data_IF_201908107027
#
_entry.id   IF_201908107027
#
_cell.length_a   1.000
_cell.length_b   1.000
_cell.length_c   1.000
_cell.angle_alpha   90.00
_cell.angle_beta   90.00
_cell.angle_gamma   90.00
#
_symmetry.space_group_name_H-M   'P 1'
#
loop_
_entity.id
_entity.type
_entity.pdbx_description
1 polymer ?
#
# COMPACT_ATOMS: atom_id res chain seq x y z
N UNK A 1 10.32 -26.86 60.50
CA UNK A 1 9.05 -27.42 59.93
C UNK A 1 7.68 -26.78 60.70
N UNK A 2 6.59 -26.12 60.01
CA UNK A 2 6.59 -25.95 58.38
C UNK A 2 7.38 -25.28 57.73
N UNK A 3 7.91 -24.77 56.34
CA UNK A 3 7.11 -24.57 55.16
C UNK A 3 5.70 -25.07 55.42
N UNK A 4 4.97 -23.72 54.89
CA UNK A 4 4.03 -23.56 53.55
C UNK A 4 3.59 -22.18 53.52
N UNK A 5 3.89 -21.07 52.78
CA UNK A 5 3.85 -22.02 51.22
C UNK A 5 2.14 -21.66 50.22
N UNK A 6 1.91 -20.99 49.45
CA UNK A 6 2.94 -20.02 48.84
C UNK A 6 1.45 -18.86 48.25
N UNK A 7 2.04 -17.28 48.10
CA UNK A 7 0.98 -16.65 47.62
C UNK A 7 1.99 -16.43 45.79
N UNK A 8 0.96 -17.76 45.07
CA UNK A 8 0.76 -17.27 43.62
C UNK A 8 -0.26 -16.43 43.35
N UNK A 9 0.26 -15.02 43.09
CA UNK A 9 -0.64 -14.26 42.38
C UNK A 9 -0.84 -14.19 41.08
N UNK A 10 -1.33 -15.04 40.70
CA UNK A 10 -1.28 -15.79 39.53
C UNK A 10 -2.47 -14.88 38.76
N UNK A 11 -2.32 -13.59 38.37
CA UNK A 11 -2.63 -12.79 37.36
C UNK A 11 -2.22 -13.71 35.77
N UNK A 12 -3.10 -14.69 35.71
CA UNK A 12 -3.17 -15.19 34.02
C UNK A 12 -3.81 -13.78 33.47
N UNK A 13 -2.66 -13.31 33.29
CA UNK A 13 -3.24 -12.18 32.19
C UNK A 13 -3.64 -12.96 30.79
N UNK A 14 -5.08 -13.27 30.98
CA UNK A 14 -5.70 -13.18 29.39
C UNK A 14 -5.34 -12.23 28.65
N UNK A 15 -3.85 -12.49 27.67
CA UNK A 15 -3.72 -11.99 26.50
C UNK A 15 -4.97 -12.19 25.80
N UNK A 16 -5.83 -10.73 25.23
CA UNK A 16 -6.91 -11.19 24.45
C UNK A 16 -5.96 -11.10 23.47
N UNK A 17 -6.35 -12.60 22.83
CA UNK A 17 -6.73 -13.03 21.88
C UNK A 17 -6.41 -12.01 20.71
N UNK A 18 -5.72 -11.22 20.03
CA UNK A 18 -6.43 -10.41 18.88
C UNK A 18 -6.81 -11.30 17.93
N UNK A 19 -8.57 -11.53 18.26
CA UNK A 19 -9.24 -12.46 16.86
C UNK A 19 -8.75 -11.33 15.98
N UNK A 20 -8.16 -12.40 14.57
CA UNK A 20 -7.49 -11.52 13.78
C UNK A 20 -8.57 -10.69 13.06
N UNK A 21 -8.37 -9.32 13.61
CA UNK A 21 -9.32 -8.42 13.20
C UNK A 21 -9.44 -8.37 11.61
N UNK A 22 -10.46 -8.76 11.27
CA UNK A 22 -11.20 -8.82 9.76
C UNK A 22 -10.40 -8.58 8.72
N UNK A 23 -9.54 -8.62 8.09
CA UNK A 23 -8.59 -8.22 7.57
C UNK A 23 -9.03 -6.60 6.77
N UNK A 24 -9.21 -5.63 7.33
CA UNK A 24 -9.76 -4.58 6.97
C UNK A 24 -9.52 -4.15 5.41
N UNK A 25 -10.34 -4.43 4.59
CA UNK A 25 -10.15 -4.02 3.04
C UNK A 25 -9.14 -3.19 2.93
N UNK A 26 -8.12 -3.06 1.95
CA UNK A 26 -6.76 -2.48 2.36
C UNK A 26 -7.12 -0.84 1.62
N UNK A 27 -7.68 -0.02 2.51
CA UNK A 27 -8.32 1.26 2.53
C UNK A 27 -7.58 1.88 1.33
N UNK A 28 -6.40 1.66 0.87
CA UNK A 28 -5.79 2.42 -0.42
C UNK A 28 -4.93 1.29 -1.39
N UNK A 29 -6.03 0.26 -1.63
CA UNK A 29 -5.66 -0.95 -2.63
C UNK A 29 -5.91 0.13 -4.17
N UNK A 30 -6.77 0.88 -4.12
CA UNK A 30 -7.15 1.63 -5.37
C UNK A 30 -5.83 2.83 -5.68
N UNK A 31 -4.93 3.42 -4.75
CA UNK A 31 -4.22 3.80 -5.46
C UNK A 31 -2.49 2.69 -5.55
N UNK A 32 -2.60 1.76 -5.31
CA UNK A 32 -2.23 0.53 -5.55
C UNK A 32 -1.95 -0.08 -6.77
N UNK A 33 -3.56 0.01 -7.38
CA UNK A 33 -4.08 -0.16 -8.58
C UNK A 33 -3.67 0.68 -9.11
N UNK A 34 -4.06 1.92 -9.21
CA UNK A 34 -3.80 3.28 -10.37
C UNK A 34 -1.96 3.62 -10.05
N UNK A 35 -1.29 3.25 -9.43
CA UNK A 35 0.46 3.02 -9.81
C UNK A 35 0.23 2.44 -10.81
N UNK A 36 0.39 0.79 -10.75
CA UNK A 36 0.21 -0.32 -11.40
C UNK A 36 0.02 -0.18 -13.03
N UNK A 37 -1.42 0.52 -13.32
CA UNK A 37 -2.16 1.04 -14.14
C UNK A 37 -1.28 2.30 -15.00
N UNK A 38 -0.63 2.89 -14.00
CA UNK A 38 0.25 3.81 -15.06
C UNK A 38 1.17 3.22 -15.49
N UNK A 39 2.22 2.94 -14.53
CA UNK A 39 3.46 2.39 -14.77
C UNK A 39 3.02 1.35 -16.27
N UNK A 40 2.33 0.48 -16.22
CA UNK A 40 1.51 -0.66 -17.30
C UNK A 40 0.88 0.42 -18.90
N UNK A 41 0.82 1.58 -18.81
CA UNK A 41 0.25 2.51 -19.28
C UNK A 41 1.72 3.53 -20.27
N UNK A 42 3.01 3.13 -19.34
CA UNK A 42 4.03 3.90 -20.25
C UNK A 42 5.08 2.43 -20.40
N UNK A 43 4.58 1.25 -20.49
CA UNK A 43 5.33 0.12 -20.92
C UNK A 43 5.71 -0.82 -19.99
N UNK A 44 6.05 -0.18 -18.77
CA UNK A 44 6.55 -0.84 -17.64
C UNK A 44 6.35 -1.87 -16.89
N UNK A 45 6.88 -3.05 -17.16
CA UNK A 45 6.28 -4.48 -16.71
C UNK A 45 6.20 -4.75 -15.18
N UNK A 46 5.53 -5.45 -14.52
CA UNK A 46 4.45 -5.02 -13.10
C UNK A 46 6.05 -5.96 -12.29
N UNK A 47 7.07 -6.82 -12.64
CA UNK A 47 7.92 -7.17 -12.07
C UNK A 47 8.83 -5.89 -11.71
N UNK A 48 9.35 -5.20 -12.84
CA UNK A 48 9.88 -3.48 -12.39
C UNK A 48 9.22 -3.06 -11.64
N UNK A 49 7.48 -3.01 -11.95
CA UNK A 49 6.71 -1.92 -10.74
C UNK A 49 7.27 -2.69 -9.72
N UNK A 50 7.07 -3.90 -9.23
CA UNK A 50 7.39 -4.52 -7.65
C UNK A 50 8.32 -4.29 -7.61
N UNK A 51 9.76 -4.30 -7.72
CA UNK A 51 10.69 -4.25 -7.39
C UNK A 51 10.77 -2.46 -7.22
N UNK A 52 10.20 -1.94 -7.75
CA UNK A 52 10.21 -0.49 -7.26
C UNK A 52 9.47 0.12 -6.07
N UNK A 53 8.72 -1.04 -5.74
CA UNK A 53 7.68 -1.22 -4.42
C UNK A 53 8.60 -1.37 -3.27
N UNK A 54 9.32 -2.26 -3.50
CA UNK A 54 9.71 -2.85 -2.55
C UNK A 54 11.41 -2.54 -2.18
N UNK A 55 11.98 -1.79 -3.18
CA UNK A 55 12.78 -0.76 -3.44
C UNK A 55 12.77 0.51 -1.87
N UNK A 56 11.35 1.10 -1.77
CA UNK A 56 10.83 2.33 -0.83
C UNK A 56 10.44 1.44 -0.07
N UNK A 57 10.97 2.75 1.12
CA UNK A 57 10.76 2.05 2.79
C UNK A 57 8.67 1.54 2.90
N UNK A 58 8.88 1.12 3.76
CA UNK A 58 7.23 0.47 3.50
C UNK A 58 6.07 2.16 4.38
N UNK A 59 6.45 2.92 4.72
CA UNK A 59 5.97 3.97 5.13
C UNK A 59 5.56 4.90 4.01
N UNK A 60 6.52 5.15 2.94
CA UNK A 60 6.94 5.99 2.03
C UNK A 60 6.14 5.50 0.92
N UNK A 61 5.54 3.68 0.80
CA UNK A 61 4.46 2.95 0.56
C UNK A 61 3.56 3.30 0.51
N UNK A 62 2.97 3.55 1.68
CA UNK A 62 1.86 3.43 2.66
C UNK A 62 1.36 4.77 2.00
N UNK A 63 2.12 5.56 2.18
CA UNK A 63 1.51 7.49 1.85
C UNK A 63 1.46 7.58 0.41
N UNK A 64 2.43 7.03 -0.15
CA UNK A 64 2.48 6.95 -1.57
C UNK A 64 0.87 6.39 -2.21
N UNK A 65 0.52 4.89 -2.11
CA UNK A 65 -0.77 4.83 -1.90
C UNK A 65 -1.99 5.40 -1.65
N UNK A 66 -1.81 6.15 0.13
CA UNK A 66 -2.40 6.82 0.15
C UNK A 66 -2.98 8.12 -0.91
N UNK A 67 -2.07 8.76 -1.06
CA UNK A 67 -2.26 10.10 -2.29
C UNK A 67 -2.19 9.35 -3.80
N UNK A 68 -2.19 8.60 -3.98
CA UNK A 68 -3.16 8.02 -5.06
C UNK A 68 -4.48 7.37 -5.07
N UNK A 69 -4.55 7.12 -4.25
CA UNK A 69 -6.10 6.82 -3.80
C UNK A 69 -6.93 7.87 -3.75
N UNK A 70 -6.45 8.90 -3.53
CA UNK A 70 -7.45 10.27 -2.73
C UNK A 70 -7.15 10.69 -4.62
N UNK A 71 -6.25 10.54 -5.06
CA UNK A 71 -5.85 11.07 -6.71
C UNK A 71 -6.69 10.28 -7.59
N UNK A 72 -7.03 9.17 -7.62
CA UNK A 72 -8.05 8.26 -8.34
C UNK A 72 -9.59 9.01 -7.65
N UNK A 73 -9.90 9.08 -6.35
CA UNK A 73 -10.96 9.77 -6.23
C UNK A 73 -11.40 11.35 -7.32
N UNK A 74 -10.41 11.55 -7.10
CA UNK A 74 -10.32 13.84 -8.11
C UNK A 74 -10.63 13.44 -9.76
N UNK A 75 -9.84 12.06 -10.14
CA UNK A 75 -9.84 11.53 -11.59
C UNK A 75 -11.41 11.30 -11.54
N UNK A 76 -11.94 10.36 -11.26
CA UNK A 76 -13.68 9.77 -11.42
C UNK A 76 -14.17 10.69 -10.88
N UNK A 77 -14.09 11.94 -10.45
CA UNK A 77 -15.38 12.83 -9.82
C UNK A 77 -14.97 13.54 -11.07
N UNK A 78 -13.54 13.99 -11.74
CA UNK A 78 -13.58 15.10 -13.12
C UNK A 78 -14.03 13.98 -13.99
N UNK A 79 -13.94 12.52 -14.26
CA UNK A 79 -14.22 11.98 -15.73
C UNK A 79 -12.71 11.80 -16.29
N UNK A 80 -11.76 11.88 -15.57
CA UNK A 80 -10.37 12.03 -16.09
C UNK A 80 -9.83 10.30 -16.30
N UNK A 81 -9.12 9.91 -17.56
CA UNK A 81 -8.65 8.95 -17.90
C UNK A 81 -6.93 9.27 -17.27
N UNK A 82 -6.73 7.58 -17.25
CA UNK A 82 -4.98 7.87 -17.13
C UNK A 82 -4.34 8.37 -18.43
N UNK A 83 -4.73 8.40 -19.96
CA UNK A 83 -4.33 8.57 -20.76
C UNK A 83 -3.90 10.39 -20.43
N UNK A 84 -5.21 10.54 -20.00
CA UNK A 84 -5.32 12.14 -19.81
C UNK A 84 -4.42 13.06 -19.20
N UNK A 85 -3.58 11.86 -18.23
CA UNK A 85 -2.93 12.50 -17.08
C UNK A 85 -1.53 12.30 -17.58
N UNK A 86 -1.12 11.17 -18.55
CA UNK A 86 0.18 11.05 -19.15
C UNK A 86 0.54 11.45 -20.21
N UNK A 87 -0.56 12.14 -21.03
CA UNK A 87 -0.27 12.95 -22.55
C UNK A 87 0.97 14.00 -22.29
N UNK A 88 1.67 13.69 -23.24
CA UNK A 88 2.33 15.46 -23.39
C UNK A 88 3.35 15.51 -22.55
N UNK A 89 3.69 14.42 -21.40
CA UNK A 89 4.91 14.72 -20.20
C UNK A 89 6.20 14.44 -21.04
N UNK A 90 7.14 15.08 -20.52
CA UNK A 90 8.74 14.99 -21.33
C UNK A 90 9.25 13.32 -20.19
N UNK A 91 8.55 13.35 -19.16
CA UNK A 91 8.87 12.41 -18.10
C UNK A 91 8.67 10.68 -18.64
N UNK A 92 7.25 10.76 -19.27
CA UNK A 92 6.87 9.60 -19.99
C UNK A 92 7.12 9.18 -21.32
N UNK A 93 7.95 10.46 -22.02
CA UNK A 93 7.97 10.34 -23.49
C UNK A 93 9.68 9.69 -23.02
N UNK A 94 10.42 9.85 -22.17
CA UNK A 94 11.57 9.77 -22.17
C UNK A 94 11.93 7.91 -21.75
N UNK A 95 10.71 7.40 -20.68
CA UNK A 95 10.49 6.89 -20.41
C UNK A 95 10.35 5.58 -21.44
N UNK A 96 8.97 5.86 -22.25
CA UNK A 96 8.48 5.05 -23.36
C UNK A 96 10.19 5.00 -24.20
N UNK A 97 10.78 5.85 -24.22
CA UNK A 97 11.76 5.66 -25.02
C UNK A 97 13.01 4.96 -24.51
N UNK A 98 13.22 4.91 -23.11
CA UNK A 98 14.17 3.62 -22.43
C UNK A 98 13.44 1.91 -22.11
N UNK A 99 12.33 1.81 -22.91
CA UNK A 99 11.41 0.64 -22.20
C UNK A 99 11.67 -0.01 -24.01
#
# INVERSE_FOLDING_TARGET
>A
MPRDGTDDGGSSTSVASREDECSAPDKHAGGEKLFREMGRSVGIEDETLNNVIQSVSGETWRKRRAGLHLFLDNMNSKKLHIVDILHGRSDIILAKALT
#
